data_IF_054890151560
#
_entry.id   IF_054890151560
#
_cell.length_a   1.000
_cell.length_b   1.000
_cell.length_c   1.000
_cell.angle_alpha   90.00
_cell.angle_beta   90.00
_cell.angle_gamma   90.00
#
_symmetry.space_group_name_H-M   'P 1'
#
loop_
_entity.id
_entity.type
_entity.pdbx_description
1 polymer ?
#
# COMPACT_ATOMS: atom_id res chain seq x y z
N UNK A 1 -6.58 -8.63 7.91
CA UNK A 1 -5.33 -8.67 6.14
C UNK A 1 -4.71 -7.30 5.88
N UNK A 2 -3.73 -7.17 6.00
CA UNK A 2 -3.44 -5.40 5.72
C UNK A 2 -1.80 -5.45 4.80
N UNK A 3 -1.27 -4.47 4.98
CA UNK A 3 -0.10 -4.62 3.26
C UNK A 3 0.12 -6.01 2.84
N UNK A 4 0.53 -6.56 4.19
CA UNK A 4 1.22 -8.32 3.04
C UNK A 4 0.13 -8.56 2.36
N UNK A 5 -0.98 -8.75 2.80
CA UNK A 5 -1.96 -9.28 1.61
C UNK A 5 -2.20 -8.58 0.55
N UNK A 6 -1.10 -7.95 -0.23
CA UNK A 6 -1.34 -7.09 -1.45
C UNK A 6 -0.07 -8.11 -2.42
N UNK A 7 -0.65 -8.79 -3.37
CA UNK A 7 0.48 -9.07 -4.41
C UNK A 7 1.84 -8.85 -4.53
N UNK A 8 2.86 -9.80 -4.24
CA UNK A 8 4.32 -8.93 -4.35
C UNK A 8 4.54 -8.16 -5.13
N UNK A 9 4.34 -8.04 -6.40
CA UNK A 9 4.62 -6.74 -6.87
C UNK A 9 3.63 -5.54 -6.84
N UNK A 10 2.79 -5.76 -6.44
CA UNK A 10 2.22 -4.40 -5.63
C UNK A 10 2.91 -4.15 -4.67
N UNK A 11 3.45 -4.98 -4.02
CA UNK A 11 4.11 -4.53 -2.86
C UNK A 11 5.53 -3.93 -3.15
N UNK A 12 5.50 -4.54 -4.54
CA UNK A 12 7.39 -3.88 -4.49
C UNK A 12 7.05 -3.03 -5.61
N UNK A 13 6.40 -2.20 -6.29
CA UNK A 13 5.75 -0.96 -6.75
C UNK A 13 5.60 -0.03 -5.71
N UNK A 14 5.09 0.15 -4.48
CA UNK A 14 4.60 0.87 -3.61
C UNK A 14 6.13 0.96 -2.78
N UNK A 15 6.97 0.18 -2.34
CA UNK A 15 8.41 0.45 -2.50
C UNK A 15 9.39 1.16 -3.32
N UNK A 16 8.70 1.00 -4.40
CA UNK A 16 10.14 1.71 -5.25
C UNK A 16 9.14 3.63 -5.30
N UNK A 17 7.84 3.71 -5.09
CA UNK A 17 7.57 5.01 -5.04
C UNK A 17 8.03 5.49 -3.43
N UNK A 18 7.73 4.48 -2.40
CA UNK A 18 8.54 5.25 -1.26
C UNK A 18 9.83 5.83 -1.37
N UNK A 19 10.91 5.01 -2.26
CA UNK A 19 11.92 5.47 -2.30
C UNK A 19 12.21 6.54 -3.32
N UNK A 20 11.54 6.45 -4.70
CA UNK A 20 11.43 7.75 -5.10
C UNK A 20 11.49 9.29 -4.40
N UNK A 21 10.22 9.19 -3.42
CA UNK A 21 9.52 10.38 -2.54
C UNK A 21 10.36 10.21 -0.94
N UNK A 22 10.67 9.67 -0.85
CA UNK A 22 12.05 9.83 0.83
C UNK A 22 10.69 9.77 1.76
N UNK A 23 9.58 9.11 1.74
CA UNK A 23 8.33 9.05 2.65
C UNK A 23 7.17 7.89 2.98
N UNK A 24 6.79 7.42 3.45
CA UNK A 24 6.09 6.30 3.27
C UNK A 24 4.77 6.52 3.04
N UNK A 25 4.43 5.28 2.64
CA UNK A 25 3.29 5.27 2.49
C UNK A 25 1.94 4.80 3.00
N UNK A 26 1.38 5.25 3.72
CA UNK A 26 0.50 4.97 4.87
C UNK A 26 -0.83 3.91 4.26
N UNK A 27 -1.07 4.72 3.84
CA UNK A 27 -2.63 3.69 3.49
C UNK A 27 -2.74 3.33 1.42
N UNK A 28 -3.29 2.45 0.90
CA UNK A 28 -3.83 2.45 -0.41
C UNK A 28 -5.18 2.10 -0.63
N UNK A 29 -5.96 2.42 -1.43
CA UNK A 29 -7.06 2.33 -2.10
C UNK A 29 -6.99 1.35 -3.29
N UNK A 30 -7.41 0.36 -3.04
CA UNK A 30 -7.74 -1.44 -3.48
C UNK A 30 -9.29 -1.28 -4.10
N UNK A 31 -9.77 -0.54 -4.60
CA UNK A 31 -11.50 -0.25 -5.48
C UNK A 31 -12.55 0.77 -5.06
N UNK A 32 -12.91 0.85 -5.37
CA UNK A 32 -13.79 2.39 -5.49
C UNK A 32 -14.59 2.50 -4.80
N UNK A 33 -14.88 1.40 -3.51
CA UNK A 33 -15.46 1.70 -2.21
C UNK A 33 -14.47 2.52 -1.20
N UNK A 34 -15.42 3.00 -0.39
CA UNK A 34 -14.58 3.73 0.85
C UNK A 34 -13.95 2.67 1.76
N UNK A 35 -14.27 1.57 1.99
CA UNK A 35 -13.86 0.33 3.10
C UNK A 35 -13.02 -0.36 2.32
N UNK A 36 -12.25 0.02 0.85
CA UNK A 36 -11.40 -0.96 0.05
C UNK A 36 -10.32 -0.27 0.33
N UNK A 37 -9.80 -0.01 1.10
CA UNK A 37 -8.91 0.69 1.53
C UNK A 37 -7.51 -0.30 2.70
N UNK A 38 -6.23 -0.71 2.15
CA UNK A 38 -5.46 -0.87 3.10
C UNK A 38 -4.12 0.39 4.19
N UNK A 39 -5.01 0.28 5.16
CA UNK A 39 -3.54 0.53 5.81
C UNK A 39 -2.92 0.21 6.37
N UNK A 40 -1.35 0.87 6.80
CA UNK A 40 -0.02 0.00 7.02
C UNK A 40 -0.58 0.07 8.45
N UNK A 41 -0.87 -1.10 8.54
CA UNK A 41 -1.11 -2.00 10.63
C UNK A 41 0.36 -2.06 10.54
N UNK A 42 0.83 -1.92 11.42
CA UNK A 42 2.14 -2.48 12.47
C UNK A 42 2.37 -3.96 12.45
#
# INVERSE_FOLDING_TARGET
LGYSALPAAAQAYIRHVEDLLGVPVNSVGIGPDRDATIERAD
#
